data_IF_636199399058
#
_entry.id   IF_636199399058
#
_cell.length_a   1.000
_cell.length_b   1.000
_cell.length_c   1.000
_cell.angle_alpha   90.00
_cell.angle_beta   90.00
_cell.angle_gamma   90.00
#
_symmetry.space_group_name_H-M   'P 1'
#
loop_
_entity.id
_entity.type
_entity.pdbx_description
1 polymer ?
#
# COMPACT_ATOMS: atom_id res chain seq x y z
N UNK A 1 0.03 -22.94 10.13
CA UNK A 1 0.81 -23.48 11.07
C UNK A 1 1.52 -24.23 10.11
N UNK A 2 0.94 -25.26 9.17
CA UNK A 2 1.93 -26.81 8.78
C UNK A 2 3.28 -25.91 8.35
N UNK A 3 4.04 -25.06 7.95
CA UNK A 3 4.76 -24.30 7.11
C UNK A 3 5.80 -23.92 8.39
N UNK A 4 5.35 -23.11 9.41
CA UNK A 4 6.31 -22.76 10.52
C UNK A 4 6.61 -24.34 11.44
N UNK A 5 5.74 -25.32 11.55
CA UNK A 5 5.82 -26.59 12.49
C UNK A 5 7.24 -27.41 11.53
N UNK A 6 7.25 -27.71 10.17
CA UNK A 6 8.31 -27.86 9.34
C UNK A 6 9.37 -27.30 9.84
N UNK A 7 9.78 -25.85 9.94
CA UNK A 7 10.57 -24.88 9.98
C UNK A 7 11.12 -25.67 11.28
N UNK A 8 10.72 -25.29 12.50
CA UNK A 8 10.80 -26.01 13.73
C UNK A 8 11.75 -27.33 13.82
N UNK A 9 11.04 -28.28 13.29
CA UNK A 9 11.13 -29.35 13.34
C UNK A 9 12.41 -29.47 12.45
N UNK A 10 13.01 -29.08 11.36
CA UNK A 10 14.05 -28.81 10.57
C UNK A 10 15.24 -28.27 11.65
N UNK A 11 14.91 -27.20 12.49
CA UNK A 11 16.01 -26.74 13.33
C UNK A 11 16.20 -27.35 14.54
N UNK A 12 15.00 -28.40 14.91
CA UNK A 12 15.28 -28.71 16.18
C UNK A 12 15.98 -30.76 15.61
N UNK A 13 15.90 -30.57 14.64
CA UNK A 13 16.77 -31.93 14.01
C UNK A 13 18.13 -31.32 13.53
N UNK A 14 18.41 -30.18 13.18
CA UNK A 14 19.67 -29.53 12.59
C UNK A 14 20.59 -29.69 14.39
N UNK A 15 20.25 -28.99 15.23
CA UNK A 15 20.28 -28.79 16.42
C UNK A 15 21.16 -30.04 16.97
N UNK A 16 20.29 -30.98 16.97
CA UNK A 16 20.61 -32.50 17.45
C UNK A 16 21.55 -32.58 16.82
N UNK A 17 21.36 -32.94 15.53
CA UNK A 17 22.63 -33.45 15.09
C UNK A 17 23.78 -32.58 15.38
N UNK A 18 23.81 -31.31 15.18
CA UNK A 18 25.31 -30.30 15.44
C UNK A 18 25.73 -30.50 16.79
N UNK A 19 25.04 -31.04 17.87
CA UNK A 19 25.13 -31.39 19.17
C UNK A 19 26.07 -32.98 19.40
N UNK A 20 25.30 -33.67 18.77
CA UNK A 20 26.04 -35.15 18.01
C UNK A 20 27.28 -35.53 17.69
N UNK A 21 27.25 -33.85 16.34
CA UNK A 21 29.05 -33.82 15.86
C UNK A 21 29.80 -33.45 16.44
N UNK A 22 29.27 -32.26 18.09
CA UNK A 22 30.06 -32.33 18.56
C UNK A 22 30.58 -32.94 20.08
N UNK A 23 29.94 -34.02 20.15
CA UNK A 23 30.33 -34.78 21.22
C UNK A 23 31.35 -35.59 20.65
N UNK A 24 31.07 -36.65 19.14
CA UNK A 24 32.14 -37.07 18.71
C UNK A 24 33.19 -36.75 18.58
N UNK A 25 33.32 -35.27 17.65
CA UNK A 25 34.60 -34.40 17.73
C UNK A 25 35.31 -34.04 18.93
N UNK A 26 34.79 -34.06 20.07
CA UNK A 26 35.33 -33.65 21.15
C UNK A 26 35.76 -32.53 21.10
N UNK A 27 35.35 -31.42 20.70
CA UNK A 27 35.02 -30.43 20.39
C UNK A 27 34.85 -29.77 21.69
N UNK A 28 35.74 -28.36 22.39
CA UNK A 28 34.92 -27.80 23.32
C UNK A 28 33.82 -26.91 23.21
N UNK A 29 33.27 -26.94 24.63
CA UNK A 29 31.98 -26.61 23.81
C UNK A 29 31.86 -24.83 23.98
N UNK A 30 32.86 -24.20 24.71
CA UNK A 30 32.89 -22.81 24.46
C UNK A 30 33.27 -22.50 22.82
N UNK A 31 34.14 -23.28 22.64
CA UNK A 31 34.67 -22.82 20.85
C UNK A 31 33.58 -23.33 20.36
N UNK A 32 33.04 -24.59 19.98
CA UNK A 32 31.56 -24.66 19.44
C UNK A 32 30.75 -23.77 19.47
N UNK A 33 30.01 -23.01 20.90
CA UNK A 33 29.15 -22.29 20.34
C UNK A 33 28.97 -20.78 20.11
N UNK A 34 30.35 -20.21 20.49
CA UNK A 34 31.15 -19.17 19.37
C UNK A 34 31.01 -19.29 18.11
N UNK A 35 31.48 -21.13 17.45
CA UNK A 35 31.75 -20.87 15.93
C UNK A 35 29.90 -20.80 15.62
N UNK A 36 29.04 -21.28 16.24
CA UNK A 36 27.54 -21.43 16.44
C UNK A 36 27.18 -20.13 15.74
N UNK A 37 27.22 -19.70 17.53
CA UNK A 37 26.86 -18.08 16.98
C UNK A 37 27.37 -16.91 16.36
N UNK A 38 28.55 -17.36 15.68
CA UNK A 38 28.67 -16.75 14.02
C UNK A 38 28.34 -17.08 12.78
N UNK A 39 28.10 -18.63 13.19
CA UNK A 39 27.64 -19.13 11.71
C UNK A 39 26.06 -18.29 11.62
N UNK A 40 24.95 -19.22 12.53
CA UNK A 40 24.12 -18.30 12.86
C UNK A 40 23.49 -16.84 12.41
N UNK A 41 24.84 -16.13 12.83
CA UNK A 41 24.52 -14.39 12.44
C UNK A 41 24.59 -14.80 11.09
N UNK A 42 25.97 -15.14 10.40
CA UNK A 42 25.94 -14.79 9.19
C UNK A 42 24.99 -15.28 8.01
N UNK A 43 24.34 -16.71 8.34
CA UNK A 43 22.88 -16.98 8.12
C UNK A 43 21.75 -15.91 7.95
N UNK A 44 21.40 -15.65 9.46
CA UNK A 44 20.62 -14.80 9.65
C UNK A 44 20.70 -13.20 8.32
N UNK A 45 22.44 -12.52 8.63
CA UNK A 45 22.81 -11.61 7.89
C UNK A 45 22.09 -11.67 6.20
N UNK A 46 22.60 -12.92 5.95
CA UNK A 46 22.71 -13.34 4.37
C UNK A 46 20.75 -13.25 3.70
N UNK A 47 20.15 -13.88 4.95
CA UNK A 47 19.01 -13.88 4.72
C UNK A 47 17.84 -12.74 4.59
N UNK A 48 18.95 -11.92 5.06
CA UNK A 48 18.21 -10.36 6.00
C UNK A 48 18.76 -9.56 4.51
N UNK A 49 19.97 -10.00 3.81
CA UNK A 49 20.70 -8.90 2.56
C UNK A 49 19.86 -9.40 1.64
N UNK A 50 19.76 -10.54 1.35
CA UNK A 50 18.74 -11.52 0.37
C UNK A 50 17.39 -10.61 0.33
N UNK A 51 16.47 -10.47 1.41
CA UNK A 51 14.94 -10.18 1.43
C UNK A 51 14.84 -8.92 1.19
N UNK A 52 16.08 -8.25 1.47
CA UNK A 52 16.37 -6.39 1.53
C UNK A 52 16.60 -6.20 0.13
N UNK A 53 17.59 -6.85 -0.63
CA UNK A 53 17.49 -6.88 -2.04
C UNK A 53 16.74 -6.96 -3.38
N UNK A 54 15.89 -8.20 -2.72
CA UNK A 54 14.48 -7.94 -3.36
C UNK A 54 13.50 -7.15 -3.40
N UNK A 55 13.72 -6.55 -2.20
CA UNK A 55 12.45 -5.55 -2.19
C UNK A 55 12.85 -4.06 -2.57
N UNK A 56 14.48 -4.12 -2.35
CA UNK A 56 14.67 -3.08 -3.46
C UNK A 56 14.65 -3.03 -5.02
N UNK A 57 14.83 -4.26 -5.73
CA UNK A 57 14.82 -4.48 -7.02
C UNK A 57 13.34 -4.38 -7.19
N UNK A 58 12.65 -4.95 -6.69
CA UNK A 58 10.98 -4.72 -7.29
C UNK A 58 10.23 -2.66 -7.17
N UNK A 59 10.66 -2.47 -6.34
CA UNK A 59 11.05 -0.94 -5.79
C UNK A 59 11.55 -0.11 -6.83
N UNK A 60 12.83 -0.53 -7.41
CA UNK A 60 13.21 0.28 -8.60
C UNK A 60 12.30 0.21 -9.78
N UNK A 61 12.30 -1.04 -9.86
CA UNK A 61 10.77 -1.52 -11.19
C UNK A 61 9.77 -1.13 -10.83
N UNK A 62 8.88 -0.58 -10.09
CA UNK A 62 7.83 0.30 -10.00
C UNK A 62 8.05 1.62 -10.12
N UNK A 63 9.21 2.00 -9.44
CA UNK A 63 9.57 3.44 -9.78
C UNK A 63 9.75 3.96 -11.10
N UNK A 64 10.27 2.71 -11.92
CA UNK A 64 10.22 3.13 -13.64
C UNK A 64 8.80 3.08 -13.95
N UNK A 65 7.40 2.50 -13.55
CA UNK A 65 6.36 2.52 -14.21
C UNK A 65 5.56 3.67 -13.94
N UNK A 66 5.90 4.51 -12.30
CA UNK A 66 5.09 5.69 -11.93
C UNK A 66 4.94 6.79 -13.00
N UNK A 67 6.41 6.78 -13.79
CA UNK A 67 6.01 8.07 -14.91
C UNK A 67 5.07 7.72 -16.38
N UNK A 68 4.49 6.24 -16.32
CA UNK A 68 3.43 6.09 -17.42
C UNK A 68 2.28 6.91 -16.41
N UNK A 69 1.79 6.71 -15.42
CA UNK A 69 0.93 7.37 -14.69
C UNK A 69 0.54 8.78 -15.05
N UNK A 70 1.63 9.83 -14.99
CA UNK A 70 1.87 10.73 -14.76
C UNK A 70 1.51 11.24 -16.43
N UNK A 71 2.54 10.46 -17.34
CA UNK A 71 2.85 10.60 -18.87
C UNK A 71 0.64 10.32 -19.04
N UNK A 72 -0.69 9.68 -18.04
CA UNK A 72 -1.56 9.42 -18.71
C UNK A 72 -1.47 8.03 -19.74
N UNK A 73 -0.39 7.19 -19.62
CA UNK A 73 -0.68 5.73 -19.89
C UNK A 73 -1.12 4.84 -18.71
N UNK A 74 -2.29 4.83 -18.17
CA UNK A 74 -2.43 3.96 -17.19
C UNK A 74 -2.65 2.33 -17.92
N UNK A 75 -2.77 2.36 -19.10
CA UNK A 75 -2.98 0.62 -19.44
C UNK A 75 -1.24 0.61 -19.58
N UNK A 76 -0.38 0.82 -19.59
CA UNK A 76 1.11 0.46 -19.79
C UNK A 76 1.49 0.39 -18.72
N UNK A 77 1.55 1.01 -17.63
CA UNK A 77 1.30 1.25 -16.03
C UNK A 77 0.84 0.13 -15.80
N UNK A 78 -0.59 -0.65 -15.54
CA UNK A 78 -1.18 -1.60 -15.57
C UNK A 78 -0.38 -2.77 -16.03
N UNK A 79 -0.28 -3.11 -17.28
CA UNK A 79 0.38 -4.83 -17.80
C UNK A 79 2.17 -4.88 -17.26
N UNK A 80 2.80 -3.51 -16.84
CA UNK A 80 3.86 -3.29 -16.10
C UNK A 80 3.43 -3.78 -14.87
N UNK A 81 3.00 -3.63 -13.98
CA UNK A 81 2.58 -4.06 -12.83
C UNK A 81 2.40 -5.51 -12.54
N UNK A 82 1.25 -5.70 -13.37
CA UNK A 82 0.59 -7.59 -13.60
C UNK A 82 2.46 -8.05 -14.02
N UNK A 83 3.00 -7.70 -14.86
CA UNK A 83 3.92 -8.49 -15.21
C UNK A 83 5.14 -8.39 -13.81
N UNK A 84 5.01 -7.81 -12.91
CA UNK A 84 6.00 -7.62 -11.75
C UNK A 84 5.10 -8.55 -10.46
N UNK A 85 3.64 -8.75 -10.63
CA UNK A 85 3.38 -9.87 -10.34
C UNK A 85 3.33 -11.27 -10.43
N UNK A 86 3.59 -11.14 -11.80
CA UNK A 86 3.82 -12.78 -11.66
C UNK A 86 4.97 -13.18 -11.14
N UNK A 87 5.81 -12.54 -11.18
CA UNK A 87 6.92 -13.54 -10.32
C UNK A 87 6.85 -12.75 -8.69
N UNK A 88 6.31 -12.04 -8.38
CA UNK A 88 6.55 -11.75 -6.96
C UNK A 88 6.23 -12.70 -6.71
N UNK A 89 7.03 -13.09 -5.43
CA UNK A 89 6.87 -13.75 -4.59
C UNK A 89 6.73 -13.28 -2.77
N UNK A 90 6.18 -13.99 -1.74
CA UNK A 90 5.77 -13.20 -0.35
C UNK A 90 3.99 -12.10 -0.11
N UNK A 91 3.73 -12.56 0.60
CA UNK A 91 2.42 -11.81 0.52
C UNK A 91 2.09 -10.38 0.65
N UNK A 92 3.35 -9.92 1.18
CA UNK A 92 3.63 -8.52 1.57
C UNK A 92 3.57 -7.99 0.08
N UNK A 93 4.96 -8.10 -0.87
CA UNK A 93 5.34 -7.53 -1.42
C UNK A 93 3.86 -8.12 -2.87
N UNK A 94 3.43 -8.78 -3.04
CA UNK A 94 1.77 -8.97 -3.89
C UNK A 94 0.86 -7.95 -3.16
N UNK A 95 0.90 -8.15 -2.07
CA UNK A 95 -0.12 -6.92 -1.51
C UNK A 95 0.02 -5.43 -2.05
N UNK A 96 1.26 -5.06 -1.98
CA UNK A 96 1.88 -3.79 -2.41
C UNK A 96 1.32 -3.88 -3.75
N UNK A 97 1.95 -5.06 -4.97
CA UNK A 97 1.79 -4.34 -5.85
C UNK A 97 0.32 -4.49 -6.37
N UNK A 98 -0.31 -5.38 -5.55
CA UNK A 98 -1.33 -5.05 -6.10
C UNK A 98 -2.47 -4.19 -5.57
N UNK A 99 -2.25 -3.60 -4.80
CA UNK A 99 -2.63 -1.73 -4.20
C UNK A 99 -2.16 -0.75 -5.16
N UNK A 100 -0.36 -1.15 -5.99
CA UNK A 100 -0.77 -0.33 -7.21
C UNK A 100 -0.87 -0.17 -8.86
N UNK A 101 -1.54 -1.86 -8.81
CA UNK A 101 -2.55 -2.07 -9.75
C UNK A 101 -3.97 -1.75 -9.51
N UNK A 102 -4.39 -0.81 -8.51
CA UNK A 102 -5.42 -0.40 -8.15
C UNK A 102 -5.49 1.08 -8.58
N UNK A 103 -4.16 1.30 -8.66
CA UNK A 103 -3.92 2.49 -8.82
C UNK A 103 -4.10 2.95 -10.38
N UNK A 104 -3.54 1.87 -10.86
CA UNK A 104 -3.49 1.88 -12.42
C UNK A 104 -5.06 1.94 -13.11
N UNK A 105 -6.26 0.89 -12.66
CA UNK A 105 -7.16 1.09 -12.66
C UNK A 105 -8.44 2.19 -11.75
N UNK A 106 -7.54 2.72 -11.04
CA UNK A 106 -8.95 4.18 -10.79
C UNK A 106 -8.19 5.16 -12.14
N UNK A 107 -7.13 5.28 -12.31
CA UNK A 107 -6.54 6.20 -13.41
C UNK A 107 -7.71 5.99 -14.42
N UNK A 108 -7.90 4.67 -15.00
CA UNK A 108 -8.60 4.48 -15.89
C UNK A 108 -10.13 4.34 -15.65
N UNK A 109 -10.39 5.28 -14.59
CA UNK A 109 -11.75 5.12 -13.97
C UNK A 109 -12.66 3.90 -14.08
N UNK A 110 -12.31 2.54 -13.81
CA UNK A 110 -12.67 1.19 -13.28
C UNK A 110 -12.51 0.86 -12.00
N UNK A 111 -13.28 1.78 -11.51
CA UNK A 111 -13.24 2.21 -10.13
C UNK A 111 -14.00 0.25 -9.60
N UNK A 112 -14.62 -0.38 -10.18
CA UNK A 112 -15.36 -1.78 -9.79
C UNK A 112 -13.83 -2.74 -9.79
N UNK A 113 -13.01 -2.79 -10.65
CA UNK A 113 -11.87 -3.42 -10.74
C UNK A 113 -10.97 -3.55 -9.54
N UNK A 114 -10.82 -1.96 -9.66
CA UNK A 114 -10.03 -1.59 -8.04
C UNK A 114 -10.34 -1.92 -6.58
N UNK A 115 -12.00 -1.93 -6.30
CA UNK A 115 -12.01 -2.32 -5.02
C UNK A 115 -12.42 -4.10 -5.30
N UNK A 116 -11.89 -4.88 -6.07
CA UNK A 116 -12.15 -6.13 -5.88
C UNK A 116 -10.89 -6.20 -5.41
N UNK A 117 -9.52 -5.41 -6.43
CA UNK A 117 -8.01 -6.06 -6.20
C UNK A 117 -7.75 -5.23 -4.14
N UNK A 118 -8.44 -4.53 -3.94
CA UNK A 118 -8.25 -3.78 -2.47
C UNK A 118 -8.80 -4.20 -1.28
N UNK A 119 -10.24 -5.07 -1.93
CA UNK A 119 -11.10 -5.52 -0.85
C UNK A 119 -10.50 -6.96 -0.55
N UNK A 120 -9.64 -7.56 -1.69
CA UNK A 120 -9.12 -9.01 -1.71
C UNK A 120 -7.54 -8.69 -1.01
N UNK A 121 -7.64 -7.54 -0.50
CA UNK A 121 -6.12 -7.32 0.32
C UNK A 121 -6.35 -7.19 2.02
N UNK A 122 -6.34 -8.40 2.70
CA UNK A 122 -6.83 -8.61 4.21
C UNK A 122 -5.54 -7.07 4.95
N UNK A 123 -6.17 -6.52 5.53
CA UNK A 123 -5.94 -5.55 6.68
C UNK A 123 -4.86 -5.82 7.37
N UNK A 124 -4.92 -6.86 8.16
CA UNK A 124 -3.76 -7.76 8.73
C UNK A 124 -2.63 -8.14 8.36
N UNK A 125 -2.89 -8.15 7.36
CA UNK A 125 -1.90 -8.34 6.08
C UNK A 125 -0.65 -7.11 5.41
N UNK A 126 -1.36 -6.16 5.60
CA UNK A 126 -0.68 -4.91 5.19
C UNK A 126 0.23 -4.49 6.71
N UNK A 127 2.01 -4.19 5.92
CA UNK A 127 2.83 -4.14 6.95
C UNK A 127 3.18 -2.67 6.94
N UNK A 128 2.90 -1.80 7.89
CA UNK A 128 3.40 -0.19 7.98
C UNK A 128 2.41 0.93 7.70
N UNK A 129 2.24 1.51 8.46
CA UNK A 129 0.66 2.83 8.70
C UNK A 129 0.82 3.50 6.73
N UNK A 130 1.88 3.85 6.43
CA UNK A 130 1.52 4.24 5.27
C UNK A 130 1.32 3.68 4.02
N UNK A 131 1.38 1.94 3.77
CA UNK A 131 0.73 1.02 3.06
C UNK A 131 -0.74 0.73 3.53
N UNK A 132 -0.75 0.94 4.65
CA UNK A 132 -2.84 0.75 5.35
C UNK A 132 -3.08 2.19 4.42
N UNK A 133 -2.67 3.24 4.66
CA UNK A 133 -3.03 4.95 4.42
C UNK A 133 -3.42 4.73 2.96
N UNK A 134 -3.00 4.35 1.88
CA UNK A 134 -2.86 4.39 0.64
C UNK A 134 -3.95 3.29 -0.01
N UNK A 135 -4.37 2.02 0.75
CA UNK A 135 -4.96 1.12 0.57
C UNK A 135 -6.32 1.51 0.75
N UNK A 136 -6.68 2.45 2.07
CA UNK A 136 -7.96 3.15 2.22
C UNK A 136 -8.06 4.39 1.65
N UNK A 137 -7.28 5.05 1.37
CA UNK A 137 -7.65 6.33 0.27
C UNK A 137 -7.74 5.66 -0.69
N UNK A 138 -7.13 4.89 -1.33
CA UNK A 138 -7.83 4.44 -2.53
C UNK A 138 -9.31 3.61 -2.77
N UNK A 139 -9.55 2.88 -1.44
CA UNK A 139 -10.69 2.48 -1.18
C UNK A 139 -12.11 3.40 -0.87
N UNK A 140 -11.73 4.28 -0.44
CA UNK A 140 -12.25 5.22 -0.03
C UNK A 140 -12.98 6.01 -1.48
N UNK A 141 -12.11 6.87 -2.04
CA UNK A 141 -11.61 7.11 -3.48
C UNK A 141 -12.96 6.40 -4.21
N UNK A 142 -12.55 5.16 -4.83
CA UNK A 142 -13.42 4.44 -5.33
C UNK A 142 -15.16 4.30 -5.23
N UNK A 143 -15.17 4.36 -3.21
CA UNK A 143 -16.32 4.00 -2.99
C UNK A 143 -17.00 5.40 -2.97
N UNK A 144 -16.63 6.51 -3.07
CA UNK A 144 -17.34 7.33 -3.75
C UNK A 144 -17.71 7.46 -4.48
N UNK A 145 -16.87 7.36 -5.82
CA UNK A 145 -16.77 6.89 -7.51
C UNK A 145 -17.82 6.06 -7.99
N UNK A 146 -18.16 5.59 -7.16
CA UNK A 146 -18.92 3.95 -7.32
C UNK A 146 -20.65 4.25 -6.75
N UNK A 147 -21.08 5.89 -6.06
CA UNK A 147 -22.15 5.35 -5.33
C UNK A 147 -22.06 4.77 -4.06
N UNK A 148 -21.45 4.25 -3.36
CA UNK A 148 -21.13 3.74 -2.44
C UNK A 148 -21.16 4.29 -0.92
N UNK A 149 -21.84 5.68 -0.87
CA UNK A 149 -21.15 6.33 -0.12
C UNK A 149 -21.42 6.27 1.21
N UNK A 150 -21.92 5.39 1.56
CA UNK A 150 -22.34 5.31 3.25
C UNK A 150 -21.00 3.89 3.71
N UNK A 151 -20.50 3.18 2.59
CA UNK A 151 -19.05 2.45 2.47
C UNK A 151 -18.03 3.20 2.88
N UNK A 152 -17.99 4.33 1.97
CA UNK A 152 -16.99 5.36 1.57
C UNK A 152 -16.83 6.33 3.41
N UNK A 153 -18.14 6.69 3.67
CA UNK A 153 -18.16 7.52 4.87
C UNK A 153 -17.86 6.65 5.98
N UNK A 154 -17.68 5.48 6.02
CA UNK A 154 -17.55 4.30 7.32
C UNK A 154 -16.05 4.56 7.52
N UNK A 155 -15.57 3.78 6.22
CA UNK A 155 -14.11 3.79 6.13
C UNK A 155 -13.24 4.85 6.36
N UNK A 156 -13.74 5.92 5.91
CA UNK A 156 -13.20 7.21 6.35
C UNK A 156 -13.09 7.93 7.60
N UNK A 157 -14.47 7.76 8.11
CA UNK A 157 -14.15 7.50 9.88
C UNK A 157 -13.58 6.97 10.46
N UNK A 158 -13.22 5.70 9.95
CA UNK A 158 -12.51 4.78 10.78
C UNK A 158 -10.64 5.10 10.58
N UNK A 159 -10.84 6.07 9.52
CA UNK A 159 -9.33 5.93 9.22
C UNK A 159 -9.11 7.43 9.39
N UNK A 160 -9.79 8.22 10.30
CA UNK A 160 -9.64 10.02 10.00
C UNK A 160 -8.26 9.60 11.12
N UNK A 161 -7.91 9.33 12.21
CA UNK A 161 -6.60 9.05 12.83
C UNK A 161 -5.27 9.06 11.84
N UNK A 162 -5.42 7.95 11.14
CA UNK A 162 -4.21 7.67 10.44
C UNK A 162 -4.34 8.76 9.24
N UNK A 163 -5.47 9.09 8.48
CA UNK A 163 -5.11 10.19 7.94
C UNK A 163 -4.45 11.19 8.13
N UNK A 164 -4.99 11.97 9.46
CA UNK A 164 -4.25 13.02 9.98
C UNK A 164 -3.00 12.85 10.44
N UNK A 165 -2.40 11.34 10.98
CA UNK A 165 -0.97 11.59 10.96
C UNK A 165 -0.09 11.19 9.95
N UNK A 166 -0.68 11.09 8.75
CA UNK A 166 0.17 11.27 7.38
C UNK A 166 -0.14 12.64 7.11
N UNK A 167 -0.98 13.12 7.15
CA UNK A 167 -1.14 14.27 6.46
C UNK A 167 -0.23 15.42 6.95
N UNK A 168 0.33 15.33 8.16
CA UNK A 168 1.71 16.22 8.64
C UNK A 168 3.09 15.93 8.04
N UNK A 169 3.01 14.74 7.51
CA UNK A 169 4.19 14.08 6.47
C UNK A 169 4.56 14.31 5.39
N UNK A 170 3.25 14.77 4.54
CA UNK A 170 3.17 15.45 3.64
C UNK A 170 3.26 14.83 2.27
N UNK A 171 3.22 13.40 2.55
CA UNK A 171 3.52 12.59 0.88
C UNK A 171 1.87 12.19 0.40
N UNK A 172 1.00 11.70 1.17
CA UNK A 172 -0.47 11.44 0.81
C UNK A 172 -1.50 13.25 1.53
N UNK A 173 -0.94 13.97 1.58
CA UNK A 173 -1.51 15.41 1.52
C UNK A 173 -2.91 15.61 0.72
N UNK A 174 -2.50 15.52 -0.26
CA UNK A 174 -3.31 15.67 -1.81
C UNK A 174 -4.37 14.81 -2.01
N UNK A 175 -3.79 13.59 -1.98
CA UNK A 175 -4.84 12.47 -2.20
C UNK A 175 -6.19 12.16 -1.01
N UNK A 176 -5.60 12.89 0.70
CA UNK A 176 -6.32 12.57 1.51
C UNK A 176 -7.21 14.17 1.31
N UNK A 177 -6.53 15.34 1.33
CA UNK A 177 -7.69 16.19 1.01
C UNK A 177 -9.10 15.82 -0.36
N UNK A 178 -7.87 15.01 -1.11
CA UNK A 178 -9.20 14.64 -2.41
C UNK A 178 -10.31 14.02 -1.21
N UNK A 179 -10.04 13.27 -0.19
CA UNK A 179 -11.03 12.23 -0.08
C UNK A 179 -12.00 13.26 1.14
N UNK A 180 -11.16 14.08 1.40
CA UNK A 180 -11.76 14.94 2.55
C UNK A 180 -12.65 15.41 1.91
N UNK A 181 -12.44 16.27 0.62
CA UNK A 181 -13.89 16.79 -0.36
C UNK A 181 -14.93 15.84 -0.32
N UNK A 182 -14.10 15.01 -1.09
CA UNK A 182 -15.58 14.12 -1.44
C UNK A 182 -16.64 13.15 0.12
N UNK A 183 -15.87 13.59 0.81
CA UNK A 183 -16.50 12.52 2.43
C UNK A 183 -17.36 14.33 2.36
N UNK A 184 -17.18 15.05 2.70
CA UNK A 184 -18.03 16.56 2.16
C UNK A 184 -19.04 16.51 1.88
N UNK A 185 -18.81 16.35 0.31
CA UNK A 185 -20.41 16.62 -0.73
C UNK A 185 -20.97 15.42 -0.44
N UNK A 186 -20.44 14.03 -0.23
CA UNK A 186 -21.39 13.27 0.30
C UNK A 186 -22.62 13.24 1.09
N UNK A 187 -21.90 14.13 2.33
CA UNK A 187 -22.47 14.62 3.32
C UNK A 187 -23.44 15.76 3.41
N UNK A 188 -23.43 16.22 2.13
CA UNK A 188 -24.01 17.44 1.23
C UNK A 188 -23.49 18.76 2.16
N UNK A 189 -22.19 18.80 2.83
CA UNK A 189 -21.79 20.07 3.37
C UNK A 189 -20.94 20.93 2.25
N UNK A 190 -21.69 21.42 1.43
CA UNK A 190 -21.10 22.04 -0.07
C UNK A 190 -20.07 22.79 0.32
N UNK A 191 -20.39 24.17 1.03
CA UNK A 191 -19.96 25.33 1.20
C UNK A 191 -18.37 24.71 1.88
N UNK A 192 -18.61 23.54 3.01
CA UNK A 192 -17.27 23.20 3.10
C UNK A 192 -16.47 22.19 2.24
N UNK A 193 -16.99 21.48 1.19
CA UNK A 193 -16.23 20.80 0.09
C UNK A 193 -15.62 22.31 -0.85
N UNK A 194 -16.53 23.18 -0.99
CA UNK A 194 -15.80 24.20 -1.40
C UNK A 194 -14.04 25.07 -0.92
N UNK A 195 -14.58 25.09 0.28
CA UNK A 195 -13.20 25.81 1.19
C UNK A 195 -12.34 24.98 1.32
N UNK A 196 -12.75 23.33 1.48
CA UNK A 196 -11.67 22.36 1.12
C UNK A 196 -10.97 22.46 0.02
N UNK A 197 -11.60 22.66 -1.29
CA UNK A 197 -10.97 22.80 -2.79
C UNK A 197 -9.89 24.03 -3.12
N UNK A 198 -10.54 24.77 -2.65
CA UNK A 198 -9.91 26.28 -2.65
C UNK A 198 -8.21 26.02 -1.83
N UNK A 199 -8.06 25.35 -0.88
CA UNK A 199 -7.26 24.84 0.08
C UNK A 199 -6.04 24.07 -0.69
N UNK A 200 -7.01 23.20 -0.96
CA UNK A 200 -6.43 22.08 -1.23
C UNK A 200 -5.70 22.25 -3.17
N UNK A 201 -6.19 22.84 -3.71
CA UNK A 201 -5.54 23.84 -4.86
C UNK A 201 -4.37 24.50 -4.75
N UNK A 202 -4.68 25.42 -3.22
CA UNK A 202 -3.22 26.40 -2.94
C UNK A 202 -2.07 25.48 -2.78
N UNK A 203 -2.64 24.39 -2.19
CA UNK A 203 -1.18 23.33 -1.38
C UNK A 203 -0.93 22.30 -2.16
N UNK A 204 -1.73 21.79 -3.00
CA UNK A 204 -0.99 20.84 -3.86
C UNK A 204 -1.49 20.60 -5.67
N UNK A 205 -0.26 21.47 -6.03
CA UNK A 205 0.18 22.14 -7.32
C UNK A 205 0.66 20.74 -8.40
N UNK A 206 1.10 19.68 -7.92
CA UNK A 206 1.00 18.61 -8.85
C UNK A 206 -0.05 18.60 -10.01
N UNK A 207 -0.04 18.20 -11.64
CA UNK A 207 -0.83 17.92 -12.17
C UNK A 207 -1.71 17.11 -12.09
N UNK A 208 -1.82 15.84 -11.44
CA UNK A 208 -2.16 14.75 -11.14
C UNK A 208 -3.66 14.83 -9.98
N UNK A 209 -3.19 15.89 -9.39
CA UNK A 209 -4.02 16.32 -8.59
C UNK A 209 -4.94 17.80 -8.94
N UNK A 210 -4.31 18.63 -10.06
CA UNK A 210 -5.48 19.74 -10.77
C UNK A 210 -6.36 19.22 -11.80
N UNK A 211 -5.93 17.92 -11.77
CA UNK A 211 -7.01 16.88 -13.10
C UNK A 211 -8.35 16.60 -11.65
N UNK A 212 -8.25 16.08 -10.72
CA UNK A 212 -8.91 15.49 -9.99
C UNK A 212 -9.98 16.50 -8.94
N UNK A 213 -8.96 18.03 -8.83
CA UNK A 213 -9.73 19.26 -8.73
C UNK A 213 -10.78 20.08 -9.53
N UNK A 214 -10.30 19.86 -10.41
CA UNK A 214 -11.11 20.42 -12.11
C UNK A 214 -12.39 19.46 -11.77
N UNK A 215 -12.13 18.02 -11.53
CA UNK A 215 -13.54 17.10 -11.94
C UNK A 215 -14.24 17.55 -10.57
N UNK A 216 -13.99 17.43 -9.31
CA UNK A 216 -14.66 17.68 -8.50
C UNK A 216 -15.14 19.26 -8.50
N UNK A 217 -14.50 20.34 -9.00
CA UNK A 217 -15.35 21.68 -8.97
C UNK A 217 -16.28 21.63 -10.12
N UNK A 218 -16.38 20.62 -11.17
CA UNK A 218 -17.36 20.55 -12.29
C UNK A 218 -18.50 19.86 -11.54
N UNK A 219 -18.43 19.35 -10.48
CA UNK A 219 -19.55 17.99 -9.35
C UNK A 219 -20.52 19.26 -8.73
N UNK A 220 -19.38 19.80 -8.10
CA UNK A 220 -19.85 20.94 -7.02
C UNK A 220 -20.96 21.92 -7.99
N UNK A 221 -20.55 22.09 -9.33
CA UNK A 221 -20.79 23.54 -9.96
C UNK A 221 -22.05 22.69 -10.34
N UNK A 222 -22.26 21.55 -11.16
CA UNK A 222 -23.49 20.69 -11.40
C UNK A 222 -24.49 20.46 -10.00
N UNK A 223 -24.26 20.49 -9.05
CA UNK A 223 -25.03 20.08 -8.01
C UNK A 223 -25.70 21.70 -7.39
N UNK A 224 -24.82 22.70 -7.67
CA UNK A 224 -25.43 24.26 -7.30
C UNK A 224 -26.77 24.46 -7.83
N UNK A 225 -26.50 24.37 -9.53
CA UNK A 225 -27.81 24.64 -10.28
C UNK A 225 -28.61 24.30 -10.33
N UNK A 226 -28.27 22.43 -10.12
CA UNK A 226 -29.48 21.94 -9.27
C UNK A 226 -30.33 22.29 -8.05
N UNK A 227 -29.89 22.61 -7.43
CA UNK A 227 -30.50 23.39 -6.12
C UNK A 227 -30.46 24.73 -6.38
N UNK A 228 -30.78 25.28 -7.62
CA UNK A 228 -31.09 26.31 -8.28
C UNK A 228 -32.54 26.42 -8.94
N UNK A 229 -32.80 25.13 -9.07
CA UNK A 229 -34.21 24.69 -9.84
C UNK A 229 -35.13 24.47 -9.03
#
# INVERSE_FOLDING_TARGET
MKRIWKIIVIGVCSGLVLVALQMALHIDRDVFLRWYWAAAAVVVLGAVLVNVGYTIFYQKRMQKLVPLLEAQKPREYIAGVEQLLKTAKGQSLRNILTMNLSAGYIDLKEFGKAIELLEGISDRRLVGTAVKTVCRLNLCTCYFQTGQGEKALALYRDSQSMFEAQRKGGLYGGNIAIVDILAAIQKQEYSQAEQLLDRARQTWNAPRFQKAFQEIEHVLTEIKKEQKL
#
